data_IF_451461704253
#
_entry.id   IF_451461704253
#
_cell.length_a   1.000
_cell.length_b   1.000
_cell.length_c   1.000
_cell.angle_alpha   90.00
_cell.angle_beta   90.00
_cell.angle_gamma   90.00
#
_symmetry.space_group_name_H-M   'P 1'
#
loop_
_entity.id
_entity.type
_entity.pdbx_description
1 polymer ?
#
# COMPACT_ATOMS: atom_id res chain seq x y z
N UNK A 1 6.31 -13.81 -5.99
CA UNK A 1 6.15 -12.40 -5.80
C UNK A 1 4.60 -12.46 -5.31
N UNK A 2 4.03 -11.74 -3.90
CA UNK A 2 3.20 -11.88 -3.32
C UNK A 2 2.12 -10.65 -3.64
N UNK A 3 0.79 -10.54 -4.09
CA UNK A 3 0.57 -9.52 -4.64
C UNK A 3 -0.55 -8.88 -3.67
N UNK A 4 -0.31 -7.83 -3.20
CA UNK A 4 -1.28 -7.23 -1.74
C UNK A 4 -1.75 -6.82 -2.17
N UNK A 5 -3.04 -6.47 -1.50
CA UNK A 5 -4.32 -5.97 -1.43
C UNK A 5 -4.25 -4.53 -0.83
N UNK A 6 -5.84 -3.88 -1.07
CA UNK A 6 -5.45 -2.39 -1.00
C UNK A 6 -5.94 -2.71 0.66
N UNK A 7 -6.89 -3.60 1.04
CA UNK A 7 -6.81 -3.77 2.85
C UNK A 7 -5.38 -3.52 3.72
N UNK A 8 -4.18 -4.54 3.27
CA UNK A 8 -3.51 -4.28 4.01
C UNK A 8 -2.42 -3.19 3.98
N UNK A 9 -2.36 -2.51 3.05
CA UNK A 9 -2.19 -1.03 2.49
C UNK A 9 -2.95 -0.48 3.66
N UNK A 10 -4.53 0.02 3.32
CA UNK A 10 -4.81 0.72 4.53
C UNK A 10 -4.90 0.15 5.56
N UNK A 11 -4.84 -0.76 6.21
CA UNK A 11 -4.52 -1.20 7.51
C UNK A 11 -3.08 -0.27 8.24
N UNK A 12 -2.10 -0.51 7.50
CA UNK A 12 -0.97 -0.53 7.39
C UNK A 12 -0.59 1.68 7.33
N UNK A 13 -1.74 2.31 6.70
CA UNK A 13 -1.84 3.47 6.54
C UNK A 13 -2.49 4.89 7.61
N UNK A 14 -3.76 3.92 7.50
CA UNK A 14 -4.71 4.51 8.95
C UNK A 14 -4.26 4.12 10.05
N UNK A 15 -3.81 3.12 10.68
CA UNK A 15 -3.49 2.56 12.16
C UNK A 15 -4.62 2.22 12.51
N UNK A 16 -5.97 2.36 12.20
CA UNK A 16 -7.33 2.02 12.71
C UNK A 16 -7.45 1.16 14.09
N UNK A 17 -6.70 -0.49 13.44
CA UNK A 17 -7.03 -0.74 14.89
C UNK A 17 -5.35 -1.61 14.88
N UNK A 18 -4.82 -1.75 16.36
CA UNK A 18 -3.31 -1.45 16.78
C UNK A 18 -3.31 -3.12 15.95
N UNK A 19 -3.46 -4.16 16.17
CA UNK A 19 -3.40 -5.84 15.63
C UNK A 19 -3.59 -5.98 14.24
N UNK A 20 -4.30 -5.09 13.62
CA UNK A 20 -4.29 -5.78 12.31
C UNK A 20 -3.01 -4.55 11.63
N UNK A 21 -2.71 -3.52 12.24
CA UNK A 21 -1.82 -2.38 11.62
C UNK A 21 -0.09 -3.23 12.47
N UNK A 22 0.12 -3.97 13.31
CA UNK A 22 1.24 -4.94 13.47
C UNK A 22 1.27 -5.93 12.71
N UNK A 23 -0.03 -6.43 12.44
CA UNK A 23 0.43 -7.67 10.66
C UNK A 23 0.93 -7.17 9.22
N UNK A 24 0.54 -6.31 9.58
CA UNK A 24 0.34 -5.48 8.40
C UNK A 24 1.92 -4.88 8.04
N UNK A 25 1.95 -4.55 9.38
CA UNK A 25 3.57 -4.01 9.01
C UNK A 25 4.51 -5.06 9.49
N UNK A 26 4.18 -6.29 10.16
CA UNK A 26 4.92 -7.35 9.55
C UNK A 26 5.04 -7.85 8.94
N UNK A 27 4.15 -7.83 7.79
CA UNK A 27 4.48 -8.10 6.47
C UNK A 27 5.71 -7.23 5.32
N UNK A 28 5.21 -5.83 6.08
CA UNK A 28 6.23 -5.02 5.10
C UNK A 28 7.63 -4.99 5.50
N UNK A 29 8.26 -5.29 6.77
CA UNK A 29 9.10 -5.69 7.43
C UNK A 29 9.63 -6.59 7.18
N UNK A 30 9.27 -7.68 6.73
CA UNK A 30 9.58 -9.10 6.53
C UNK A 30 9.89 -8.78 4.84
N UNK A 31 9.39 -8.05 3.77
CA UNK A 31 9.95 -7.29 2.98
C UNK A 31 11.12 -6.52 2.78
N UNK A 32 10.69 -5.47 3.56
CA UNK A 32 11.78 -4.71 3.82
C UNK A 32 13.52 -5.64 4.19
N UNK A 33 13.23 -6.97 4.81
CA UNK A 33 14.17 -7.45 5.24
C UNK A 33 14.67 -8.41 4.09
N UNK A 34 13.99 -8.67 2.67
CA UNK A 34 14.13 -9.63 1.70
C UNK A 34 13.74 -10.51 1.66
N UNK A 35 13.33 -11.01 2.86
CA UNK A 35 12.50 -12.22 3.28
C UNK A 35 11.11 -12.51 2.20
N UNK A 36 10.28 -11.28 1.99
CA UNK A 36 9.57 -11.60 0.91
C UNK A 36 9.15 -10.40 -0.30
N UNK A 37 8.79 -10.72 -1.24
CA UNK A 37 8.97 -9.81 -2.58
C UNK A 37 7.21 -9.56 -2.67
N UNK A 38 7.13 -8.03 -2.59
CA UNK A 38 5.73 -7.27 -2.68
C UNK A 38 5.62 -6.85 -4.05
N UNK A 39 3.82 -6.78 -4.63
CA UNK A 39 4.03 -6.46 -5.65
C UNK A 39 2.98 -5.48 -5.73
N UNK A 40 2.48 -4.85 -5.80
CA UNK A 40 1.04 -3.75 -5.71
C UNK A 40 0.81 -3.35 -7.27
N UNK A 41 -0.67 -3.76 -7.40
CA UNK A 41 -0.90 -2.72 -9.01
C UNK A 41 -1.48 -1.74 -8.86
N UNK A 42 -1.65 -0.96 -10.01
CA UNK A 42 -1.96 0.41 -10.09
C UNK A 42 -3.19 0.20 -9.92
N UNK A 43 -4.42 -0.53 -9.96
CA UNK A 43 -5.77 -0.70 -9.67
C UNK A 43 -5.82 -0.46 -8.17
N UNK A 44 -5.02 -1.32 -7.27
CA UNK A 44 -4.97 -1.36 -6.29
C UNK A 44 -4.24 0.32 -5.32
N UNK A 45 -3.46 0.67 -5.64
CA UNK A 45 -2.63 2.16 -5.64
C UNK A 45 -4.68 3.01 -5.69
N UNK A 46 -4.79 2.73 -6.89
CA UNK A 46 -6.13 3.98 -7.10
C UNK A 46 -6.93 3.97 -6.12
N UNK A 47 -7.29 2.26 -5.45
CA UNK A 47 -8.43 2.03 -4.66
C UNK A 47 -8.48 2.61 -3.17
N UNK A 48 -6.66 2.55 -2.95
CA UNK A 48 -6.08 3.12 -1.79
C UNK A 48 -6.69 4.44 -2.08
N UNK A 49 -5.96 5.19 -2.58
CA UNK A 49 -6.55 6.83 -2.84
C UNK A 49 -8.08 7.28 -2.64
N UNK A 50 -8.72 6.36 -3.36
CA UNK A 50 -10.26 6.04 -3.43
C UNK A 50 -10.81 6.22 -1.65
N UNK A 51 -10.55 5.08 -1.22
CA UNK A 51 -11.24 4.78 0.26
C UNK A 51 -10.46 5.43 1.51
N UNK A 52 -8.98 6.14 1.21
CA UNK A 52 -8.95 6.96 2.12
C UNK A 52 -9.49 8.28 1.73
N UNK A 53 -9.64 8.88 0.45
CA UNK A 53 -10.64 10.37 0.27
C UNK A 53 -12.00 10.11 0.86
N UNK A 54 -12.25 8.67 0.46
CA UNK A 54 -14.06 8.76 0.38
C UNK A 54 -14.60 8.18 1.88
N UNK A 55 -13.84 7.25 2.63
CA UNK A 55 -14.00 6.57 3.27
C UNK A 55 -13.55 7.54 4.72
N UNK A 56 -12.40 7.47 4.38
CA UNK A 56 -11.28 7.94 5.57
C UNK A 56 -10.92 9.41 5.74
N UNK A 57 -11.83 9.92 4.35
CA UNK A 57 -11.62 11.54 4.39
C UNK A 57 -10.69 12.54 4.70
N UNK A 58 -9.82 11.86 4.49
CA UNK A 58 -8.45 12.45 4.23
C UNK A 58 -8.53 13.32 2.92
N UNK A 59 -7.72 14.79 3.11
CA UNK A 59 -7.55 15.35 1.95
C UNK A 59 -6.48 14.95 1.03
N UNK A 60 -6.61 15.83 -0.40
CA UNK A 60 -5.53 14.89 -1.26
C UNK A 60 -4.21 15.23 -0.76
N UNK A 61 -4.07 16.20 -0.08
CA UNK A 61 -2.37 15.78 0.27
C UNK A 61 -1.94 15.42 1.37
N UNK A 62 -2.81 15.03 2.18
CA UNK A 62 -2.19 13.95 2.86
C UNK A 62 -2.38 12.49 2.33
N UNK A 63 -3.22 12.23 1.33
CA UNK A 63 -3.23 10.87 0.34
C UNK A 63 -2.08 10.81 -0.25
N UNK A 64 -1.57 12.24 -1.22
CA UNK A 64 -0.43 12.26 -1.56
C UNK A 64 0.73 11.58 -0.77
N UNK A 65 1.32 12.31 0.31
CA UNK A 65 2.17 11.89 1.21
C UNK A 65 2.46 10.68 2.01
N UNK A 66 0.90 9.89 2.12
CA UNK A 66 1.19 8.27 2.94
C UNK A 66 1.36 8.31 1.46
N UNK A 67 0.84 7.71 0.29
CA UNK A 67 1.07 7.55 -1.06
C UNK A 67 3.04 7.45 -1.62
N UNK A 68 3.39 8.74 -1.15
CA UNK A 68 5.21 8.63 -1.93
C UNK A 68 5.75 8.00 -0.74
N UNK A 69 5.30 7.90 0.39
CA UNK A 69 5.69 7.18 1.90
C UNK A 69 6.25 5.76 1.38
N UNK A 70 4.65 5.59 0.42
CA UNK A 70 4.41 3.90 0.19
C UNK A 70 5.46 3.72 -0.73
N UNK A 71 5.12 4.06 -2.15
CA UNK A 71 5.74 3.96 -3.33
C UNK A 71 7.29 4.37 -3.49
N UNK A 72 8.20 4.41 -2.18
CA UNK A 72 9.31 5.68 -2.17
C UNK A 72 10.16 4.09 -1.69
N UNK A 73 9.56 2.93 -1.45
CA UNK A 73 9.66 2.14 -0.56
C UNK A 73 10.60 1.06 -1.87
N UNK A 74 12.03 0.89 -1.67
CA UNK A 74 12.51 -0.13 -3.00
C UNK A 74 12.28 -1.64 -2.82
N UNK A 75 11.75 -1.88 -1.71
CA UNK A 75 11.24 -3.29 -1.81
C UNK A 75 9.87 -3.19 -2.01
N UNK A 76 9.02 -2.31 -2.34
CA UNK A 76 8.00 -2.71 -3.23
C UNK A 76 8.15 -2.61 -4.54
N UNK A 77 7.73 -3.45 -5.05
CA UNK A 77 7.33 -3.56 -7.07
C UNK A 77 5.90 -3.25 -7.33
N UNK A 78 5.26 -1.97 -7.72
CA UNK A 78 4.84 -1.55 -8.57
C UNK A 78 4.14 -2.44 -9.74
N UNK A 79 3.76 -3.02 -10.41
CA UNK A 79 3.25 -3.82 -11.55
C UNK A 79 2.02 -2.73 -12.01
N UNK A 80 3.01 -2.16 -13.06
CA UNK A 80 2.16 -1.61 -14.14
C UNK A 80 1.67 -2.14 -15.36
N UNK A 81 0.39 -2.19 -15.97
CA UNK A 81 0.14 -2.99 -16.92
C UNK A 81 0.84 -2.28 -18.05
N UNK A 82 1.78 -2.53 -18.50
CA UNK A 82 2.08 -2.27 -20.09
C UNK A 82 0.91 -2.43 -20.80
N UNK A 83 0.39 -1.70 -21.51
CA UNK A 83 -1.02 -1.97 -22.09
C UNK A 83 -0.73 -2.77 -23.25
N UNK A 84 -1.45 -4.03 -23.54
CA UNK A 84 -1.03 -4.74 -24.75
C UNK A 84 -0.93 -3.85 -25.74
N UNK A 85 0.34 -4.02 -26.76
CA UNK A 85 0.41 -3.25 -27.90
C UNK A 85 -0.78 -3.25 -29.08
#
# INVERSE_FOLDING_TARGET
MEIIDTNIILRYLVKDDESLYDEAKNIFKKAEDGKRKLLVKVVVIAECCYVLESFYKKTRDEVAESMEVLLSQKWLKVEDRVALC
#
